data_IF_100159063383
#
_entry.id   IF_100159063383
#
_cell.length_a   1.000
_cell.length_b   1.000
_cell.length_c   1.000
_cell.angle_alpha   90.00
_cell.angle_beta   90.00
_cell.angle_gamma   90.00
#
_symmetry.space_group_name_H-M   'P 1'
#
loop_
_entity.id
_entity.type
_entity.pdbx_description
1 polymer ?
#
# COMPACT_ATOMS: atom_id res chain seq x y z
N UNK A 1 -61.68 23.66 -24.21
CA UNK A 1 -61.12 22.72 -25.11
C UNK A 1 -60.41 22.01 -23.63
N UNK A 2 -60.27 20.51 -23.41
CA UNK A 2 -59.46 19.33 -22.69
C UNK A 2 -59.29 18.55 -23.56
N UNK A 3 -57.54 18.60 -23.94
CA UNK A 3 -56.93 17.53 -24.80
C UNK A 3 -56.83 16.43 -24.00
N UNK A 4 -57.71 15.54 -24.25
CA UNK A 4 -57.17 13.78 -24.06
C UNK A 4 -56.23 13.38 -24.62
N UNK A 5 -55.13 13.06 -23.05
CA UNK A 5 -53.91 13.03 -23.21
C UNK A 5 -54.18 10.92 -23.70
N UNK A 6 -54.30 10.54 -24.94
CA UNK A 6 -53.74 9.64 -25.39
C UNK A 6 -52.99 8.64 -24.72
N UNK A 7 -53.47 8.08 -24.28
CA UNK A 7 -51.95 6.90 -23.35
C UNK A 7 -51.77 6.06 -24.07
N UNK A 8 -50.99 6.12 -25.55
CA UNK A 8 -50.83 5.05 -26.21
C UNK A 8 -50.07 3.97 -25.35
N UNK A 9 -50.97 3.05 -25.57
CA UNK A 9 -50.73 1.45 -24.73
C UNK A 9 -49.37 1.28 -25.22
N UNK A 10 -47.90 1.55 -24.68
CA UNK A 10 -47.10 1.10 -24.93
C UNK A 10 -46.73 -0.24 -25.10
N UNK A 11 -46.23 -1.03 -25.89
CA UNK A 11 -46.23 -2.60 -26.01
C UNK A 11 -45.42 -3.05 -25.01
N UNK A 12 -45.74 -3.16 -23.89
CA UNK A 12 -45.21 -3.62 -22.65
C UNK A 12 -44.43 -4.70 -23.04
N UNK A 13 -44.68 -5.51 -23.98
CA UNK A 13 -43.51 -6.72 -24.41
C UNK A 13 -41.93 -6.35 -24.79
N UNK A 14 -42.27 -4.90 -25.08
CA UNK A 14 -40.33 -4.23 -25.48
C UNK A 14 -39.82 -3.89 -23.99
N UNK A 15 -40.49 -3.56 -22.94
CA UNK A 15 -40.20 -3.41 -21.87
C UNK A 15 -39.66 -4.57 -20.93
N UNK A 16 -40.39 -5.63 -21.43
CA UNK A 16 -39.71 -6.77 -20.89
C UNK A 16 -39.23 -7.29 -21.30
N UNK A 17 -38.71 -7.54 -22.73
CA UNK A 17 -37.43 -7.57 -22.86
C UNK A 17 -36.20 -7.06 -22.53
N UNK A 18 -36.33 -5.47 -22.59
CA UNK A 18 -35.13 -4.69 -22.28
C UNK A 18 -34.72 -4.97 -20.91
N UNK A 19 -35.77 -5.68 -19.83
CA UNK A 19 -34.98 -5.32 -18.30
C UNK A 19 -35.07 -7.20 -18.38
N UNK A 20 -35.13 -8.43 -19.28
CA UNK A 20 -34.97 -9.66 -19.11
C UNK A 20 -33.84 -9.50 -19.92
N UNK A 21 -32.82 -8.43 -21.02
CA UNK A 21 -31.79 -8.77 -21.13
C UNK A 21 -30.49 -8.02 -20.18
N UNK A 22 -30.96 -7.31 -19.46
CA UNK A 22 -30.21 -6.61 -18.05
C UNK A 22 -30.35 -7.85 -17.09
N UNK A 23 -31.44 -8.28 -16.49
CA UNK A 23 -31.26 -9.52 -15.51
C UNK A 23 -30.30 -10.59 -15.89
N UNK A 24 -30.47 -11.01 -17.51
CA UNK A 24 -29.54 -12.36 -17.34
C UNK A 24 -28.21 -11.69 -18.03
N UNK A 25 -28.01 -10.44 -18.07
CA UNK A 25 -26.60 -10.29 -18.45
C UNK A 25 -25.99 -10.09 -17.19
N UNK A 26 -26.71 -9.32 -15.44
CA UNK A 26 -26.31 -9.55 -14.45
C UNK A 26 -26.18 -11.16 -13.88
N UNK A 27 -27.04 -11.62 -14.39
CA UNK A 27 -26.83 -13.13 -14.08
C UNK A 27 -25.75 -14.24 -14.73
N UNK A 28 -25.45 -13.51 -15.69
CA UNK A 28 -24.53 -14.15 -16.57
C UNK A 28 -23.19 -13.71 -15.83
N UNK A 29 -23.00 -12.59 -15.48
CA UNK A 29 -21.71 -11.56 -14.42
C UNK A 29 -21.31 -12.04 -13.11
N UNK A 30 -22.54 -12.88 -12.48
CA UNK A 30 -22.33 -12.66 -11.26
C UNK A 30 -22.34 -14.54 -10.67
N UNK A 31 -22.58 -15.27 -12.00
CA UNK A 31 -22.44 -16.19 -12.07
C UNK A 31 -21.19 -17.31 -13.02
N UNK A 32 -19.73 -16.28 -12.39
CA UNK A 32 -18.52 -16.98 -13.22
C UNK A 32 -18.68 -18.03 -11.89
N UNK A 33 -18.82 -19.60 -12.77
CA UNK A 33 -18.62 -21.00 -11.84
C UNK A 33 -17.49 -20.74 -11.16
N UNK A 34 -17.48 -21.36 -9.95
CA UNK A 34 -16.66 -21.47 -8.30
C UNK A 34 -15.87 -22.55 -8.62
N UNK A 35 -15.08 -23.24 -10.27
CA UNK A 35 -14.86 -24.34 -10.70
C UNK A 35 -13.26 -24.12 -10.90
N UNK A 36 -12.61 -23.76 -9.59
CA UNK A 36 -11.06 -24.52 -9.83
C UNK A 36 -10.83 -24.85 -8.94
N UNK A 37 -10.95 -26.32 -8.63
CA UNK A 37 -10.04 -27.22 -7.54
C UNK A 37 -9.74 -28.82 -8.14
N UNK A 38 -8.84 -28.66 -9.50
CA UNK A 38 -8.20 -29.90 -9.76
C UNK A 38 -7.15 -30.18 -8.65
N UNK A 39 -7.44 -30.73 -8.11
CA UNK A 39 -6.24 -31.16 -6.32
C UNK A 39 -5.69 -32.51 -6.99
N UNK A 40 -4.48 -32.05 -7.43
CA UNK A 40 -3.12 -33.28 -7.25
C UNK A 40 -1.75 -33.12 -8.16
N UNK A 41 -1.70 -31.53 -8.04
CA UNK A 41 -0.39 -31.65 -8.08
C UNK A 41 0.60 -31.27 -6.33
N UNK A 42 1.21 -31.46 -5.64
CA UNK A 42 1.39 -31.73 -4.50
C UNK A 42 2.04 -30.06 -4.03
N UNK A 43 0.91 -29.22 -3.55
CA UNK A 43 1.29 -27.90 -2.80
C UNK A 43 2.21 -28.20 -1.36
N UNK A 44 3.64 -27.99 -1.50
CA UNK A 44 4.45 -27.51 -0.24
C UNK A 44 3.00 -26.95 0.56
N UNK A 45 2.79 -26.78 1.44
CA UNK A 45 2.29 -26.32 2.53
C UNK A 45 3.26 -25.29 2.87
N UNK A 46 2.20 -24.50 2.00
CA UNK A 46 2.41 -22.60 1.98
C UNK A 46 2.54 -22.37 3.86
N UNK A 47 3.20 -22.51 4.17
CA UNK A 47 3.33 -21.39 5.52
C UNK A 47 3.25 -20.84 5.24
N UNK A 48 2.16 -19.82 5.24
CA UNK A 48 1.78 -17.93 5.32
C UNK A 48 3.62 -17.70 5.95
N UNK A 49 4.48 -17.81 4.88
CA UNK A 49 5.87 -17.40 5.72
C UNK A 49 5.43 -15.19 5.60
N UNK A 50 4.94 -14.94 6.45
CA UNK A 50 5.53 -13.73 6.64
C UNK A 50 7.03 -13.60 6.30
N UNK A 51 7.25 -12.82 4.55
CA UNK A 51 8.27 -13.12 4.66
C UNK A 51 8.76 -11.55 5.73
N UNK A 52 9.78 -11.85 6.79
CA UNK A 52 10.10 -10.76 8.12
C UNK A 52 10.69 -9.98 6.71
N UNK A 53 10.23 -8.70 6.51
CA UNK A 53 11.03 -7.71 6.05
C UNK A 53 12.15 -7.40 6.79
N UNK A 54 13.18 -7.54 5.81
CA UNK A 54 14.16 -7.19 5.86
C UNK A 54 15.10 -5.77 5.47
N UNK A 55 14.79 -5.28 6.96
CA UNK A 55 15.44 -4.12 7.26
C UNK A 55 17.22 -3.38 7.35
N UNK A 56 17.50 -4.59 7.42
CA UNK A 56 18.88 -4.63 8.22
C UNK A 56 19.74 -3.50 7.58
N UNK A 57 19.64 -3.58 5.84
CA UNK A 57 20.45 -2.83 4.88
C UNK A 57 20.29 -1.23 5.20
N UNK A 58 19.29 -0.83 6.38
CA UNK A 58 18.68 0.61 6.85
C UNK A 58 19.15 0.72 7.88
N UNK A 59 19.49 -0.32 8.66
CA UNK A 59 19.73 0.27 10.30
C UNK A 59 20.98 1.51 9.87
N UNK A 60 20.66 2.51 10.81
CA UNK A 60 22.09 3.69 11.10
C UNK A 60 23.16 3.38 10.88
N UNK A 61 24.04 3.97 10.11
CA UNK A 61 25.60 3.51 10.37
C UNK A 61 26.33 4.92 9.94
N UNK A 62 27.25 5.38 10.56
CA UNK A 62 27.98 6.42 10.57
C UNK A 62 28.83 6.28 9.35
N UNK A 63 28.50 7.24 8.21
CA UNK A 63 29.52 7.31 6.56
C UNK A 63 30.59 8.20 6.96
N UNK A 64 30.75 8.94 7.68
CA UNK A 64 32.05 9.64 7.98
C UNK A 64 33.25 9.52 8.94
N UNK A 65 34.64 9.54 8.69
CA UNK A 65 35.87 9.30 9.06
C UNK A 65 35.44 9.98 10.83
N UNK A 66 36.54 8.89 11.71
CA UNK A 66 36.58 9.26 12.98
C UNK A 66 36.99 10.22 13.35
N UNK A 67 36.54 11.19 14.09
CA UNK A 67 37.41 12.08 14.97
C UNK A 67 36.59 13.76 14.10
N UNK A 68 35.58 13.76 13.09
CA UNK A 68 35.14 14.71 12.36
C UNK A 68 34.26 15.20 13.38
N UNK A 69 33.95 16.99 13.03
CA UNK A 69 32.51 17.55 13.24
C UNK A 69 31.46 16.22 12.68
N UNK A 70 31.35 16.07 11.51
CA UNK A 70 29.87 15.15 10.95
C UNK A 70 29.98 14.02 11.66
N UNK A 71 31.45 13.29 12.09
CA UNK A 71 31.07 12.41 12.59
C UNK A 71 31.00 12.09 14.35
N UNK A 72 31.10 13.11 14.90
CA UNK A 72 30.44 13.53 16.44
C UNK A 72 28.86 13.73 16.30
N UNK A 73 28.83 14.65 15.17
CA UNK A 73 26.96 14.86 15.06
C UNK A 73 26.54 13.85 14.99
N UNK A 74 26.73 12.88 14.44
CA UNK A 74 26.01 11.31 13.67
C UNK A 74 25.89 10.69 14.91
N UNK A 75 27.20 10.67 16.11
CA UNK A 75 26.98 9.81 17.46
C UNK A 75 26.21 10.78 18.80
N UNK A 76 25.95 12.04 18.52
CA UNK A 76 25.45 12.92 18.92
C UNK A 76 23.96 12.71 18.77
N UNK A 77 23.32 12.07 17.89
CA UNK A 77 22.05 11.87 17.36
C UNK A 77 21.75 10.59 17.77
N UNK A 78 22.61 9.61 17.29
CA UNK A 78 22.98 8.13 17.91
C UNK A 78 22.51 7.80 19.14
N UNK A 79 22.77 8.95 20.35
CA UNK A 79 22.58 9.01 21.44
C UNK A 79 21.25 9.82 22.17
N UNK A 80 20.49 9.79 21.20
CA UNK A 80 19.09 10.07 21.28
C UNK A 80 19.02 12.00 21.50
N UNK A 81 20.25 12.82 21.09
CA UNK A 81 19.90 14.53 21.59
C UNK A 81 19.52 15.32 20.12
N UNK A 82 19.31 16.10 20.56
CA UNK A 82 18.35 17.23 19.48
C UNK A 82 20.06 17.56 18.57
N UNK A 83 19.41 17.86 16.97
CA UNK A 83 20.41 18.37 16.25
C UNK A 83 20.71 19.78 16.63
N UNK A 84 21.23 20.59 17.66
CA UNK A 84 20.83 21.51 17.68
C UNK A 84 22.40 22.39 18.19
N UNK A 85 23.28 21.53 17.81
CA UNK A 85 24.76 22.05 17.40
C UNK A 85 25.27 23.39 17.02
N UNK A 86 26.39 24.38 17.17
CA UNK A 86 26.72 25.44 16.64
C UNK A 86 27.90 25.55 15.44
N UNK A 87 27.63 23.99 15.05
CA UNK A 87 29.17 23.75 13.72
C UNK A 87 27.89 23.14 12.48
N UNK A 88 28.24 23.69 11.40
CA UNK A 88 27.37 23.05 10.29
C UNK A 88 27.56 21.54 10.12
N UNK A 89 29.36 21.39 10.50
CA UNK A 89 29.53 19.88 10.49
C UNK A 89 28.87 19.00 11.00
N UNK A 90 29.01 19.63 12.54
CA UNK A 90 27.99 18.32 13.40
C UNK A 90 26.79 18.76 13.29
N UNK A 91 26.09 20.00 12.55
CA UNK A 91 24.67 19.69 12.74
C UNK A 91 24.29 19.04 11.70
N UNK A 92 24.96 19.04 10.51
CA UNK A 92 25.06 18.10 9.42
C UNK A 92 25.25 16.27 9.42
N UNK A 93 26.19 16.18 10.79
CA UNK A 93 26.05 14.82 11.02
C UNK A 93 24.81 14.30 11.99
N UNK A 94 24.69 15.08 12.78
CA UNK A 94 23.40 14.48 13.43
C UNK A 94 22.07 14.46 12.62
N UNK A 95 21.89 15.11 11.64
CA UNK A 95 20.46 15.40 10.86
C UNK A 95 20.75 13.89 9.92
N UNK A 96 22.19 13.59 9.60
CA UNK A 96 22.20 12.23 8.52
C UNK A 96 21.82 11.19 9.30
N UNK A 97 21.96 11.50 10.87
CA UNK A 97 21.63 10.13 11.63
C UNK A 97 20.24 10.24 11.79
N UNK A 98 19.10 11.17 11.96
CA UNK A 98 18.02 11.28 12.32
C UNK A 98 17.12 10.87 11.03
N UNK A 99 17.68 11.35 9.37
CA UNK A 99 17.45 10.91 8.42
C UNK A 99 17.51 9.17 8.04
N UNK A 100 18.49 8.54 8.76
CA UNK A 100 18.73 7.31 8.53
C UNK A 100 17.71 6.79 9.54
N UNK A 101 17.89 7.00 10.63
CA UNK A 101 17.34 6.34 11.43
C UNK A 101 15.57 6.28 10.97
N UNK A 102 15.17 7.66 10.72
CA UNK A 102 13.46 7.61 10.21
C UNK A 102 13.33 7.05 9.00
N UNK A 103 14.05 6.77 8.23
CA UNK A 103 14.01 5.85 6.71
C UNK A 103 13.99 4.40 7.66
N UNK A 104 15.01 4.14 8.51
CA UNK A 104 14.81 2.55 8.86
C UNK A 104 13.25 1.84 9.87
N UNK A 105 13.07 2.77 10.24
CA UNK A 105 11.30 3.36 10.98
C UNK A 105 10.80 2.92 9.90
N UNK A 106 10.63 3.80 9.20
CA UNK A 106 9.69 3.34 8.14
C UNK A 106 10.13 2.18 7.40
N UNK A 107 11.16 1.76 6.92
CA UNK A 107 10.74 0.66 6.80
C UNK A 107 10.29 -0.80 7.80
N UNK A 108 10.39 -0.65 8.97
CA UNK A 108 9.88 -1.28 10.38
C UNK A 108 8.50 -1.53 10.56
N UNK A 109 7.93 -0.30 10.13
CA UNK A 109 6.54 0.22 10.76
C UNK A 109 5.56 0.22 8.93
N UNK A 110 6.16 0.27 7.85
CA UNK A 110 5.47 -0.98 6.60
C UNK A 110 5.13 -2.29 6.61
N UNK A 111 3.45 -1.96 6.87
CA UNK A 111 2.66 -2.92 7.22
C UNK A 111 1.77 -3.78 6.23
#
# INVERSE_FOLDING_TARGET
MLKQVQYQKGNTAVGFLVWGLIFLGIYSFFNDDPESTTIMQGRPSYSSYKESKDCSNLEPDNPYDEGGGHYAGFQWGENGNFCDGNSSSFIEGCEEYETQEESYQACLNES
#
